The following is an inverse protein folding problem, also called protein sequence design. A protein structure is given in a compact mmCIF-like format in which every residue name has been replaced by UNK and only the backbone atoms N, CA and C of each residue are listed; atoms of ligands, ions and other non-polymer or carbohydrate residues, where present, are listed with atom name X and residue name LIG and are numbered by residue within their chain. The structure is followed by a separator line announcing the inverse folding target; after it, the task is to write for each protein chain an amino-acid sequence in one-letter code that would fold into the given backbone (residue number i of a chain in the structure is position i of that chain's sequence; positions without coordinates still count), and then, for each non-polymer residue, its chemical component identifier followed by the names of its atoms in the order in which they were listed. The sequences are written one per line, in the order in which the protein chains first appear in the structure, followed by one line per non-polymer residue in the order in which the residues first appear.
data_IF_425630947869
#
_entry.id   IF_425630947869
#
_cell.length_a   1.000
_cell.length_b   1.000
_cell.length_c   1.000
_cell.angle_alpha   90.00
_cell.angle_beta   90.00
_cell.angle_gamma   90.00
#
_symmetry.space_group_name_H-M   'P 1'
#
loop_
_entity.id
_entity.type
_entity.pdbx_description
1 polymer ?
#
# COMPACT_ATOMS: atom_id res chain seq x y z
N UNK A 1 25.09 -9.78 -5.40
CA UNK A 1 24.63 -8.94 -6.28
C UNK A 1 22.91 -8.38 -6.80
N UNK A 2 22.65 -7.33 -6.73
CA UNK A 2 21.21 -6.93 -7.17
C UNK A 2 20.93 -7.23 -8.87
N UNK A 3 20.14 -8.35 -9.05
CA UNK A 3 20.00 -9.22 -10.29
C UNK A 3 18.58 -9.26 -10.46
N UNK A 4 17.92 -8.45 -11.38
CA UNK A 4 16.44 -8.38 -12.13
C UNK A 4 16.70 -9.59 -12.59
N UNK A 5 17.07 -10.05 -13.07
CA UNK A 5 16.94 -11.59 -14.25
C UNK A 5 16.64 -12.60 -13.24
N UNK A 6 17.63 -12.78 -11.91
CA UNK A 6 17.60 -13.68 -11.02
C UNK A 6 15.47 -13.19 -10.43
N UNK A 7 15.79 -12.20 -9.94
CA UNK A 7 14.38 -11.91 -9.23
C UNK A 7 12.98 -12.26 -10.73
N UNK A 8 12.90 -11.54 -11.97
CA UNK A 8 12.26 -12.15 -12.94
C UNK A 8 11.79 -13.87 -13.14
N UNK A 9 13.04 -14.46 -12.82
CA UNK A 9 13.27 -15.97 -12.69
C UNK A 9 12.94 -16.39 -11.70
N UNK A 10 12.60 -16.11 -10.31
CA UNK A 10 12.00 -16.49 -9.32
C UNK A 10 10.61 -16.61 -9.87
N UNK A 11 10.13 -14.82 -9.83
CA UNK A 11 8.55 -14.88 -9.85
C UNK A 11 7.96 -15.88 -11.05
N UNK A 12 8.70 -16.38 -12.19
CA UNK A 12 8.34 -16.89 -13.04
C UNK A 12 7.96 -18.76 -12.64
N UNK A 13 8.95 -18.97 -11.79
CA UNK A 13 9.33 -20.37 -10.97
C UNK A 13 8.36 -20.29 -10.18
N UNK A 14 7.63 -19.33 -9.55
CA UNK A 14 6.67 -19.47 -8.71
C UNK A 14 5.58 -19.55 -8.96
N UNK A 15 5.00 -19.77 -10.48
CA UNK A 15 3.86 -19.24 -11.59
C UNK A 15 3.14 -17.77 -11.93
N UNK A 16 4.10 -16.95 -11.34
CA UNK A 16 3.43 -15.26 -12.13
C UNK A 16 3.72 -15.53 -13.26
N UNK A 17 2.78 -14.60 -14.07
CA UNK A 17 2.88 -14.51 -15.59
C UNK A 17 3.43 -12.88 -15.65
N UNK A 18 4.77 -13.24 -16.14
CA UNK A 18 5.64 -11.92 -16.74
C UNK A 18 5.69 -12.07 -18.07
N UNK A 19 4.92 -10.82 -18.41
CA UNK A 19 4.66 -10.85 -20.23
C UNK A 19 6.20 -10.06 -20.76
N UNK A 20 6.70 -10.56 -22.20
CA UNK A 20 8.01 -9.99 -22.31
C UNK A 20 8.15 -8.82 -22.40
N UNK A 21 6.87 -7.59 -22.99
CA UNK A 21 7.15 -6.51 -23.03
C UNK A 21 6.97 -5.65 -21.64
N UNK A 22 6.65 -6.30 -20.46
CA UNK A 22 7.06 -5.99 -18.79
C UNK A 22 8.28 -6.12 -18.39
N UNK A 23 8.79 -7.73 -19.13
CA UNK A 23 10.18 -7.85 -18.52
C UNK A 23 10.93 -6.83 -19.38
N UNK A 24 10.85 -6.33 -20.76
CA UNK A 24 12.09 -5.91 -21.20
C UNK A 24 11.54 -4.51 -20.70
N UNK A 25 10.56 -3.51 -20.25
CA UNK A 25 10.39 -2.50 -19.53
C UNK A 25 11.39 -2.67 -18.35
N UNK A 26 11.14 -3.23 -17.03
CA UNK A 26 11.64 -3.47 -16.29
C UNK A 26 13.45 -3.80 -16.52
N UNK A 27 13.95 -4.28 -17.51
CA UNK A 27 14.91 -4.01 -17.96
C UNK A 27 15.88 -2.82 -18.25
N UNK A 28 14.79 -2.12 -18.98
CA UNK A 28 15.04 -0.70 -18.89
C UNK A 28 15.08 0.77 -17.97
N UNK A 29 14.10 0.53 -17.40
CA UNK A 29 13.91 1.50 -16.43
C UNK A 29 14.55 1.17 -15.11
N UNK A 30 15.26 1.45 -14.64
CA UNK A 30 16.30 1.66 -12.81
C UNK A 30 15.16 1.94 -11.96
N UNK A 31 14.78 1.20 -11.00
CA UNK A 31 14.19 1.46 -9.71
C UNK A 31 14.66 2.36 -9.02
N UNK A 32 15.99 3.00 -9.20
CA UNK A 32 16.77 3.35 -8.31
C UNK A 32 16.52 5.00 -8.63
N UNK A 33 16.29 4.84 -9.98
CA UNK A 33 16.17 6.19 -10.38
C UNK A 33 14.77 6.95 -9.76
N UNK A 34 14.04 6.48 -8.88
CA UNK A 34 12.50 6.25 -8.27
C UNK A 34 12.55 6.57 -6.67
N UNK A 35 13.78 6.18 -6.18
CA UNK A 35 14.08 6.50 -4.69
C UNK A 35 15.05 7.04 -4.53
N UNK A 36 15.12 7.83 -3.21
CA UNK A 36 16.87 8.27 -2.58
C UNK A 36 16.99 7.37 -1.41
N UNK A 37 15.99 6.40 -1.35
CA UNK A 37 16.00 5.38 -0.02
C UNK A 37 17.25 3.94 -0.32
N UNK A 38 16.80 2.86 0.37
CA UNK A 38 17.69 1.79 0.29
C UNK A 38 16.47 0.73 -0.63
N UNK A 39 16.96 0.68 -1.95
CA UNK A 39 16.58 0.17 -3.16
C UNK A 39 16.56 -1.52 -2.58
N UNK A 40 17.29 -2.09 -1.84
CA UNK A 40 17.97 -3.78 -2.04
C UNK A 40 16.76 -4.46 -2.11
N UNK A 41 15.24 -3.85 -0.89
CA UNK A 41 14.40 -4.76 -0.57
C UNK A 41 13.58 -5.33 -1.99
N UNK A 42 13.55 -4.36 -2.91
CA UNK A 42 12.85 -4.27 -4.54
C UNK A 42 13.47 -6.21 -4.95
N UNK A 43 14.92 -6.13 -5.12
CA UNK A 43 15.32 -7.81 -5.66
C UNK A 43 15.03 -8.37 -4.65
N UNK A 44 14.50 -8.49 -3.91
CA UNK A 44 13.65 -9.74 -2.84
C UNK A 44 12.31 -9.42 -3.20
N UNK A 45 11.75 -8.90 -4.29
CA UNK A 45 10.23 -8.77 -4.09
C UNK A 45 9.66 -8.08 -2.94
N UNK A 46 10.09 -7.34 -2.32
CA UNK A 46 9.27 -6.35 -1.70
C UNK A 46 9.60 -4.96 -1.73
N UNK A 47 8.14 -3.94 -1.26
CA UNK A 47 8.22 -2.69 -1.62
C UNK A 47 8.82 -2.00 -1.02
N UNK A 48 9.30 -0.64 -1.73
CA UNK A 48 10.58 -0.06 -1.19
C UNK A 48 9.78 1.48 -1.36
N UNK A 49 10.36 1.85 0.23
CA UNK A 49 10.01 3.82 0.21
C UNK A 49 10.96 4.45 -0.68
N UNK A 50 9.70 5.76 -1.28
CA UNK A 50 10.24 6.48 -2.32
C UNK A 50 10.14 8.18 -1.38
N UNK A 51 9.07 7.94 -0.32
CA UNK A 51 8.85 9.66 -0.10
C UNK A 51 8.18 9.27 2.06
N UNK A 52 9.25 9.60 2.48
CA UNK A 52 8.56 10.01 3.82
C UNK A 52 8.45 11.31 4.25
N UNK A 53 7.18 11.94 4.69
CA UNK A 53 6.94 13.61 5.16
C UNK A 53 7.31 13.22 6.50
N UNK A 54 7.57 14.95 6.49
CA UNK A 54 7.90 15.06 8.56
C UNK A 54 6.75 14.77 9.19
N UNK A 55 5.54 14.71 8.49
CA UNK A 55 4.57 14.09 9.72
C UNK A 55 4.63 12.73 9.84
N UNK A 56 5.37 12.12 9.29
CA UNK A 56 5.43 10.51 9.18
C UNK A 56 4.87 9.71 8.36
N UNK A 57 3.98 10.40 6.95
CA UNK A 57 3.42 9.47 6.01
C UNK A 57 4.65 8.68 5.72
N UNK A 58 3.94 7.77 5.22
CA UNK A 58 5.07 6.69 4.42
C UNK A 58 4.37 6.38 3.05
N UNK A 59 5.17 6.46 1.55
CA UNK A 59 4.81 5.66 0.66
C UNK A 59 6.08 4.90 0.18
N UNK A 60 5.28 4.01 -0.52
CA UNK A 60 6.26 2.76 -1.51
C UNK A 60 5.69 2.53 -2.77
N UNK A 61 7.17 2.33 -3.67
CA UNK A 61 6.98 1.81 -4.69
C UNK A 61 6.32 0.14 -4.49
N UNK A 62 5.56 -0.42 -4.75
CA UNK A 62 5.01 -1.77 -4.71
C UNK A 62 5.94 -2.86 -5.56
N UNK A 63 6.13 -4.01 -4.54
CA UNK A 63 6.67 -5.08 -5.11
C UNK A 63 6.90 -5.35 -6.21
N UNK A 64 7.99 -6.02 -6.87
CA UNK A 64 8.14 -6.37 -8.31
C UNK A 64 6.80 -7.17 -8.60
N UNK A 65 6.60 -8.31 -7.48
CA UNK A 65 5.42 -9.32 -8.45
C UNK A 65 4.18 -8.52 -8.61
N UNK A 66 3.88 -7.70 -7.80
CA UNK A 66 2.54 -6.68 -7.70
C UNK A 66 2.72 -6.11 -8.85
N UNK A 67 3.81 -5.45 -9.26
CA UNK A 67 3.76 -4.40 -10.12
C UNK A 67 3.71 -5.47 -11.89
N UNK A 68 4.45 -6.71 -11.59
CA UNK A 68 4.13 -7.10 -12.83
C UNK A 68 2.91 -8.00 -12.71
N UNK A 69 1.95 -8.40 -11.95
CA UNK A 69 0.58 -8.50 -12.04
C UNK A 69 -0.28 -7.57 -12.11
N UNK A 70 0.12 -6.18 -11.49
CA UNK A 70 -0.66 -5.25 -12.36
C UNK A 70 -0.11 -4.72 -13.90
N UNK A 71 0.59 -4.46 -14.71
CA UNK A 71 1.35 -4.68 -15.96
C UNK A 71 0.53 -5.85 -16.50
N UNK A 72 0.36 -6.65 -16.33
CA UNK A 72 -0.34 -8.05 -16.74
C UNK A 72 -1.48 -7.81 -17.39
N UNK A 73 -2.37 -7.89 -15.84
CA UNK A 73 -4.30 -7.51 -16.26
C UNK A 73 -4.38 -6.26 -16.74
N UNK A 74 -3.44 -4.93 -16.91
CA UNK A 74 -3.53 -4.17 -17.80
C UNK A 74 -3.75 -3.93 -19.26
N UNK A 75 -3.46 -4.90 -19.86
CA UNK A 75 -3.29 -5.57 -20.96
C UNK A 75 -3.15 -4.49 -22.17
N UNK A 76 -1.75 -3.59 -21.77
CA UNK A 76 -1.13 -2.45 -22.40
C UNK A 76 -0.61 -3.21 -23.58
N UNK A 77 -1.16 -1.82 -24.91
CA UNK A 77 -0.50 -1.75 -26.30
C UNK A 77 0.11 -0.91 -26.39
N UNK A 78 0.61 -0.63 -27.57
CA UNK A 78 1.75 0.84 -29.04
C UNK A 78 0.41 1.61 -28.65
N UNK A 79 0.64 3.04 -28.35
CA UNK A 79 0.02 3.92 -28.64
C UNK A 79 -1.48 4.07 -27.83
N UNK A 80 -1.69 3.26 -26.80
CA UNK A 80 -2.65 3.61 -25.66
C UNK A 80 -2.63 5.11 -24.66
N UNK A 81 -3.45 5.69 -24.53
CA UNK A 81 -3.58 6.40 -23.27
C UNK A 81 -3.67 5.44 -21.96
N UNK A 82 -2.77 5.03 -21.22
CA UNK A 82 -3.13 5.07 -19.62
C UNK A 82 -3.13 6.22 -18.71
N UNK A 83 -4.76 5.96 -17.59
CA UNK A 83 -4.60 6.82 -16.87
C UNK A 83 -4.32 5.82 -15.38
N UNK A 84 -3.30 6.49 -14.50
CA UNK A 84 -2.93 5.82 -13.56
C UNK A 84 -3.20 7.09 -12.17
N UNK A 85 -3.75 6.42 -11.32
CA UNK A 85 -4.25 7.22 -9.98
C UNK A 85 -3.54 6.46 -8.59
N UNK A 86 -3.09 7.22 -7.99
CA UNK A 86 -2.16 7.12 -7.16
C UNK A 86 -0.81 7.20 -7.99
N UNK A 87 0.00 8.62 -7.68
CA UNK A 87 1.66 8.12 -8.55
C UNK A 87 2.68 7.30 -7.89
N UNK A 88 2.23 6.86 -6.58
CA UNK A 88 3.53 5.84 -6.29
C UNK A 88 4.93 6.99 -6.43
N UNK A 89 5.80 5.94 -6.60
CA UNK A 89 7.21 6.86 -6.70
C UNK A 89 7.69 7.45 -8.50
N UNK A 90 6.34 6.89 -8.94
CA UNK A 90 6.55 6.88 -10.38
C UNK A 90 7.09 5.74 -10.92
N UNK A 91 7.72 4.82 -10.51
CA UNK A 91 8.43 3.77 -11.54
C UNK A 91 7.48 2.39 -12.00
N UNK A 92 6.27 2.79 -11.92
CA UNK A 92 5.26 2.35 -12.70
C UNK A 92 4.61 2.83 -14.20
N UNK A 93 4.99 3.96 -13.74
CA UNK A 93 4.25 5.09 -14.88
C UNK A 93 5.18 5.06 -16.12
N UNK A 94 6.75 5.04 -15.10
CA UNK A 94 7.76 4.81 -16.55
C UNK A 94 7.66 3.38 -17.32
N UNK A 95 7.47 2.27 -16.73
CA UNK A 95 7.07 1.21 -17.28
C UNK A 95 6.20 1.05 -17.90
N UNK A 96 5.03 1.95 -17.89
CA UNK A 96 3.93 1.63 -19.12
C UNK A 96 4.57 2.96 -19.99
N UNK A 97 4.78 3.93 -19.74
CA UNK A 97 5.48 4.99 -20.87
C UNK A 97 6.13 3.99 -22.07
N UNK A 98 6.87 3.20 -21.47
CA UNK A 98 8.15 2.71 -22.42
C UNK A 98 7.27 1.09 -22.93
N UNK A 99 6.17 1.08 -22.38
CA UNK A 99 5.12 -0.43 -23.20
C UNK A 99 4.39 0.33 -24.33
N UNK A 100 3.66 1.47 -23.53
CA UNK A 100 2.97 2.29 -25.34
C UNK A 100 3.53 3.14 -25.66
N UNK A 101 4.85 3.12 -25.69
CA UNK A 101 6.00 4.03 -26.58
C UNK A 101 5.45 5.35 -26.69
N UNK A 102 6.11 6.06 -27.60
CA UNK A 102 6.40 7.68 -28.06
C UNK A 102 4.87 8.18 -28.07
N UNK A 103 4.40 7.31 -29.23
CA UNK A 103 2.47 7.85 -29.95
C UNK A 103 1.46 7.28 -28.46
N UNK A 104 1.86 6.65 -27.73
CA UNK A 104 1.27 6.30 -26.36
C UNK A 104 1.26 7.87 -25.40
N UNK A 105 0.31 7.65 -24.20
CA UNK A 105 0.62 8.68 -23.17
C UNK A 105 0.08 7.86 -22.06
N UNK A 106 0.68 8.49 -20.69
CA UNK A 106 0.28 8.34 -19.57
C UNK A 106 0.03 9.52 -18.71
N UNK A 107 -1.13 9.19 -18.06
CA UNK A 107 -1.51 10.50 -16.83
C UNK A 107 -1.71 9.77 -15.94
N UNK A 108 -0.45 10.44 -15.04
CA UNK A 108 -0.27 10.60 -13.52
C UNK A 108 -1.39 11.18 -12.47
N UNK A 109 -2.19 10.99 -11.88
CA UNK A 109 -2.95 11.74 -10.58
C UNK A 109 -3.21 11.19 -9.82
N UNK A 110 -3.06 12.14 -8.48
CA UNK A 110 -2.21 11.90 -7.10
C UNK A 110 -3.09 12.74 -6.17
N UNK A 111 -3.99 12.86 -5.07
CA UNK A 111 -4.50 13.58 -4.41
C UNK A 111 -2.98 14.63 -3.50
N UNK A 112 -1.86 14.16 -3.60
CA UNK A 112 -1.01 14.80 -3.13
C UNK A 112 -0.14 15.55 -3.65
N UNK A 113 0.12 16.95 -3.50
CA UNK A 113 0.62 17.78 -4.37
C UNK A 113 2.31 17.68 -3.92
N UNK A 114 2.26 17.52 -2.89
CA UNK A 114 3.82 17.03 -2.43
C UNK A 114 4.43 15.46 -3.36
N UNK A 115 3.22 14.32 -2.97
CA UNK A 115 3.90 13.38 -4.21
C UNK A 115 4.25 13.68 -5.60
N UNK A 116 3.05 14.40 -6.34
CA UNK A 116 2.93 14.77 -7.56
C UNK A 116 4.22 15.49 -8.18
N UNK A 117 4.96 16.53 -6.80
CA UNK A 117 5.87 17.50 -7.15
C UNK A 117 7.17 16.40 -6.84
N UNK A 118 7.46 15.60 -6.19
CA UNK A 118 8.51 14.53 -5.78
C UNK A 118 8.93 13.87 -7.38
N UNK A 119 7.07 12.98 -7.80
CA UNK A 119 7.51 12.30 -8.29
C UNK A 119 7.72 13.08 -10.11
N UNK A 120 7.38 14.00 -10.78
CA UNK A 120 7.15 14.53 -11.43
C UNK A 120 8.78 15.55 -12.19
N UNK A 121 10.21 15.55 -11.18
CA UNK A 121 11.51 15.25 -11.04
C UNK A 121 12.12 13.63 -11.98
N UNK A 122 11.72 12.82 -11.20
CA UNK A 122 11.91 11.32 -11.94
C UNK A 122 11.52 11.18 -12.60
N UNK A 123 10.20 11.74 -13.37
CA UNK A 123 9.94 11.93 -14.58
C UNK A 123 9.92 12.13 -15.79
N UNK A 124 10.83 13.45 -15.47
CA UNK A 124 10.89 14.53 -16.58
C UNK A 124 11.87 13.85 -17.88
N UNK A 125 12.57 12.64 -17.64
CA UNK A 125 12.80 12.02 -18.87
C UNK A 125 11.87 10.69 -19.73
N UNK A 126 10.76 11.06 -19.24
CA UNK A 126 9.49 10.53 -19.81
C UNK A 126 8.28 11.56 -20.54
N UNK A 127 8.57 12.12 -21.99
CA UNK A 127 7.57 12.98 -22.25
C UNK A 127 6.34 12.71 -22.98
N UNK A 128 6.09 11.63 -22.79
CA UNK A 128 4.34 10.89 -22.66
C UNK A 128 3.56 10.68 -21.43
N UNK A 129 4.59 11.08 -20.27
CA UNK A 129 4.20 11.09 -18.78
C UNK A 129 3.66 12.44 -18.32
N UNK A 130 2.43 12.39 -17.88
CA UNK A 130 1.76 14.26 -17.51
C UNK A 130 0.90 13.40 -16.30
N UNK A 131 1.94 14.60 -15.34
CA UNK A 131 1.31 14.42 -13.70
C UNK A 131 0.71 15.35 -13.38
N UNK A 132 -0.67 15.53 -12.26
CA UNK A 132 -1.55 15.94 -12.14
C UNK A 132 -2.02 15.98 -10.56
N UNK A 133 -2.62 16.88 -10.07
CA UNK A 133 -3.27 17.23 -9.15
C UNK A 133 -4.30 16.91 -9.10
N UNK A 134 -5.19 15.85 -8.48
CA UNK A 134 -6.86 15.84 -8.64
C UNK A 134 -7.47 15.43 -6.71
N UNK A 135 -7.97 16.45 -6.57
CA UNK A 135 -8.73 16.51 -5.09
C UNK A 135 -10.00 17.14 -5.68
N UNK A 136 -10.62 16.39 -5.57
CA UNK A 136 -12.90 16.04 -5.24
C UNK A 136 -13.41 16.99 -5.75
N UNK A 137 -12.43 17.38 -6.86
CA UNK A 137 -12.76 19.12 -7.77
C UNK A 137 -12.21 18.75 -8.99
N UNK A 138 -12.97 19.00 -10.32
CA UNK A 138 -12.91 18.51 -11.50
C UNK A 138 -12.01 19.77 -12.59
N UNK A 139 -11.02 20.39 -12.12
CA UNK A 139 -10.52 21.22 -12.83
C UNK A 139 -10.00 20.73 -14.16
N UNK A 140 -9.58 19.44 -14.30
CA UNK A 140 -8.62 18.91 -15.24
C UNK A 140 -10.07 18.26 -16.27
N UNK A 141 -9.89 18.44 -17.17
CA UNK A 141 -10.28 17.77 -18.66
C UNK A 141 -9.66 16.41 -18.71
N UNK A 142 -10.33 15.33 -18.17
CA UNK A 142 -10.12 13.85 -18.10
C UNK A 142 -9.93 13.28 -19.24
N UNK A 143 -9.33 12.61 -19.91
CA UNK A 143 -9.55 11.78 -21.30
C UNK A 143 -10.57 10.55 -21.00
N UNK A 144 -10.60 10.47 -21.94
CA UNK A 144 -12.05 9.22 -21.95
C UNK A 144 -11.05 8.03 -21.64
N UNK A 145 -11.50 7.30 -20.76
CA UNK A 145 -10.63 6.29 -19.90
C UNK A 145 -11.02 5.05 -19.98
N UNK A 146 -9.91 4.48 -20.86
CA UNK A 146 -9.75 3.20 -21.46
C UNK A 146 -9.47 2.22 -20.89
N UNK A 147 -7.95 2.87 -20.14
CA UNK A 147 -7.67 1.78 -19.27
C UNK A 147 -7.37 2.32 -18.27
N UNK A 148 -7.13 2.52 -16.99
CA UNK A 148 -6.94 3.03 -15.46
C UNK A 148 -6.33 2.08 -14.78
N UNK A 149 -5.60 2.59 -13.85
CA UNK A 149 -4.67 1.36 -12.73
C UNK A 149 -4.58 2.42 -11.57
N UNK A 150 -5.69 2.20 -10.38
CA UNK A 150 -5.76 2.72 -9.45
C UNK A 150 -4.27 1.96 -8.31
N UNK A 151 -3.25 2.33 -8.01
CA UNK A 151 -2.01 2.36 -7.35
C UNK A 151 -2.29 2.51 -5.22
N UNK A 152 -3.29 2.60 -4.92
CA UNK A 152 -3.36 2.99 -3.70
C UNK A 152 -4.55 2.40 -2.95
N UNK A 153 -4.90 1.88 -2.24
CA UNK A 153 -6.27 1.26 -1.50
C UNK A 153 -7.41 2.34 -1.07
N UNK A 154 -8.57 2.39 -1.99
CA UNK A 154 -10.08 3.18 -1.81
C UNK A 154 -10.73 1.95 -1.46
N UNK A 155 -11.99 2.40 -1.38
CA UNK A 155 -12.78 1.76 -0.47
C UNK A 155 -14.05 1.59 -1.58
N UNK A 156 -14.23 2.69 -2.97
CA UNK A 156 -15.05 2.57 -3.91
C UNK A 156 -14.52 3.16 -4.86
N UNK A 157 -14.63 2.94 -6.12
CA UNK A 157 -14.60 3.69 -7.55
C UNK A 157 -14.88 5.20 -6.91
N UNK A 158 -14.18 6.11 -6.71
CA UNK A 158 -14.39 7.81 -6.85
C UNK A 158 -15.35 7.99 -8.67
N UNK A 159 -16.46 8.77 -8.62
CA UNK A 159 -17.84 9.17 -9.57
C UNK A 159 -16.71 9.48 -10.89
N UNK A 160 -15.81 10.22 -10.80
CA UNK A 160 -15.64 10.86 -11.75
C UNK A 160 -14.53 9.48 -12.82
N UNK A 161 -14.39 8.60 -11.33
CA UNK A 161 -13.54 6.94 -12.61
C UNK A 161 -14.67 6.21 -12.62
N UNK A 162 -15.57 5.82 -12.03
CA UNK A 162 -16.88 4.89 -12.52
C UNK A 162 -17.46 6.02 -14.28
N UNK A 163 -17.49 6.81 -13.64
CA UNK A 163 -18.77 7.77 -14.89
C UNK A 163 -17.69 7.67 -16.35
N UNK A 164 -16.36 8.10 -16.00
CA UNK A 164 -15.23 8.51 -17.06
C UNK A 164 -15.09 7.22 -17.71
N UNK A 165 -14.94 5.96 -17.51
CA UNK A 165 -14.61 4.87 -18.10
C UNK A 165 -15.75 4.31 -19.32
N UNK A 166 -14.91 4.55 -20.33
CA UNK A 166 -15.98 4.22 -21.46
C UNK A 166 -16.44 2.59 -21.97
N UNK A 167 -16.93 2.31 -22.68
CA UNK A 167 -17.63 1.03 -22.79
C UNK A 167 -16.39 0.73 -23.58
N UNK A 168 -15.73 -1.08 -22.68
CA UNK A 168 -15.20 -1.41 -23.01
C UNK A 168 -13.83 -1.29 -22.38
N UNK A 169 -14.02 -0.35 -21.86
CA UNK A 169 -12.68 0.47 -21.08
C UNK A 169 -12.89 -0.33 -19.88
N UNK A 170 -11.66 -0.22 -18.78
CA UNK A 170 -11.91 -1.04 -17.43
C UNK A 170 -10.91 -0.17 -16.27
N UNK A 171 -11.16 -0.37 -15.14
CA UNK A 171 -10.09 0.20 -14.30
C UNK A 171 -9.37 -0.98 -13.27
N UNK A 172 -8.34 -1.30 -13.19
CA UNK A 172 -7.96 -2.12 -12.24
C UNK A 172 -7.90 -1.56 -10.78
N UNK A 173 -8.50 -1.91 -9.46
CA UNK A 173 -7.76 -1.14 -8.57
C UNK A 173 -8.43 -1.93 -7.04
N UNK A 174 -7.04 -1.99 -6.19
CA UNK A 174 -7.48 -2.62 -4.79
C UNK A 174 -8.21 -2.16 -3.86
N UNK A 175 -9.53 -2.62 -4.14
CA UNK A 175 -11.22 -2.01 -3.29
C UNK A 175 -11.01 -3.09 -2.27
N UNK A 176 -11.44 -2.27 -1.32
CA UNK A 176 -11.81 -2.52 0.34
C UNK A 176 -11.12 -1.57 2.07
N UNK A 177 -10.99 -2.34 3.04
CA UNK A 177 -10.92 -1.53 3.88
C UNK A 177 -9.31 -1.63 3.75
N UNK A 178 -8.44 -1.21 5.21
CA UNK A 178 -7.42 -1.04 5.26
C UNK A 178 -6.59 -2.62 5.73
N UNK A 179 -7.57 -3.29 6.20
CA UNK A 179 -7.05 -4.67 6.72
C UNK A 179 -7.45 -5.85 5.74
N UNK A 180 -8.71 -5.79 4.91
CA UNK A 180 -9.03 -6.77 3.62
C UNK A 180 -9.16 -5.89 2.32
N UNK A 181 -8.30 -6.04 1.55
CA UNK A 181 -9.04 -5.63 -0.23
C UNK A 181 -8.49 -6.58 -1.41
N UNK A 182 -9.81 -6.24 -1.67
CA UNK A 182 -9.29 -7.46 -3.32
C UNK A 182 -8.86 -6.80 -4.33
N UNK A 183 -8.31 -6.92 -5.10
CA UNK A 183 -7.70 -6.64 -6.47
C UNK A 183 -9.12 -6.59 -7.54
N UNK A 184 -9.45 -5.48 -8.21
CA UNK A 184 -10.99 -5.90 -8.78
C UNK A 184 -10.17 -5.04 -10.09
N UNK A 185 -11.07 -6.08 -11.40
CA UNK A 185 -10.50 -5.66 -12.65
C UNK A 185 -12.34 -5.03 -12.95
N UNK A 186 -12.74 -3.91 -12.88
CA UNK A 186 -13.80 -3.38 -13.53
C UNK A 186 -14.12 -2.80 -14.37
N UNK A 187 -15.14 -3.73 -15.51
CA UNK A 187 -15.12 -2.86 -16.64
C UNK A 187 -16.36 -2.75 -17.25
N UNK A 188 -16.45 -1.81 -18.20
CA UNK A 188 -17.77 -1.02 -18.55
C UNK A 188 -18.35 -1.72 -19.86
N UNK A 189 -19.58 -2.57 -19.73
CA UNK A 189 -20.57 -2.88 -21.00
C UNK A 189 -21.80 -2.21 -21.05
N UNK A 190 -22.17 -1.87 -21.96
CA UNK A 190 -23.27 -0.80 -22.23
C UNK A 190 -23.33 0.19 -21.18
N UNK A 191 -22.71 0.32 -20.35
CA UNK A 191 -23.27 1.47 -19.27
C UNK A 191 -23.13 0.70 -17.94
N UNK A 192 -23.14 -0.01 -17.74
CA UNK A 192 -23.20 -1.11 -16.64
C UNK A 192 -21.59 -1.71 -16.41
N UNK A 193 -21.43 -1.52 -15.23
CA UNK A 193 -20.17 -1.83 -14.44
C UNK A 193 -19.74 -3.53 -14.29
N UNK A 194 -18.88 -4.27 -14.79
CA UNK A 194 -18.71 -5.92 -14.36
C UNK A 194 -17.52 -5.93 -13.43
N UNK A 195 -17.46 -6.71 -12.42
CA UNK A 195 -16.53 -7.25 -11.53
C UNK A 195 -15.81 -8.29 -12.08
N UNK A 196 -14.63 -8.06 -11.94
CA UNK A 196 -13.37 -9.82 -12.00
C UNK A 196 -12.74 -9.73 -11.22
N UNK A 197 -12.65 -10.26 -10.19
CA UNK A 197 -11.92 -10.67 -8.63
C UNK A 197 -10.64 -10.90 -9.14
N UNK A 198 -9.31 -10.58 -8.94
CA UNK A 198 -7.97 -10.70 -9.21
C UNK A 198 -8.19 -11.36 -7.98
N UNK A 199 -7.98 -11.81 -7.09
CA UNK A 199 -7.22 -11.57 -5.34
C UNK A 199 -7.24 -11.12 -4.83
N UNK A 200 -6.52 -11.08 -3.42
CA UNK A 200 -6.69 -10.73 -2.07
C UNK A 200 -5.01 -9.94 -1.99
N UNK A 201 -5.18 -8.60 -1.90
CA UNK A 201 -3.97 -8.01 -1.81
C UNK A 201 -3.68 -7.23 -0.17
N UNK A 202 -2.83 -5.91 -0.87
CA UNK A 202 -2.66 -4.98 0.69
C UNK A 202 -1.94 -3.87 0.41
N UNK A 203 -2.39 -2.92 -0.21
CA UNK A 203 -2.05 -1.98 -0.72
C UNK A 203 -2.02 -0.54 0.82
N UNK A 204 -1.53 -0.07 0.62
CA UNK A 204 -1.15 1.45 1.60
C UNK A 204 -2.06 2.21 0.80
N UNK A 205 -2.91 2.86 1.54
CA UNK A 205 -3.92 4.60 1.58
C UNK A 205 -3.10 4.81 0.18
N UNK A 206 -4.25 5.15 -0.67
CA UNK A 206 -4.39 6.13 -2.08
C UNK A 206 -3.64 7.59 -1.58
N UNK A 207 -4.29 8.17 -0.41
CA UNK A 207 -4.16 9.65 0.32
C UNK A 207 -2.95 9.65 0.78
N UNK A 208 -1.41 10.11 0.40
CA UNK A 208 -0.91 10.24 2.06
C UNK A 208 -0.98 10.69 3.17
N UNK A 209 -2.06 11.49 3.00
CA UNK A 209 -2.52 11.78 4.86
C UNK A 209 -2.90 10.82 5.30
N UNK A 210 -3.80 9.83 4.68
CA UNK A 210 -4.01 8.49 5.43
C UNK A 210 -2.90 7.27 5.80
N UNK A 211 -1.78 7.99 5.10
CA UNK A 211 -0.50 6.92 5.38
C UNK A 211 -0.07 7.00 7.37
N UNK A 212 -0.32 8.66 7.48
CA UNK A 212 0.23 9.00 8.47
C UNK A 212 -0.28 8.18 9.56
N UNK A 213 0.78 7.12 10.68
CA UNK A 213 0.07 6.61 11.62
C UNK A 213 -0.08 7.92 12.74
N UNK A 214 -1.67 7.61 12.68
CA UNK A 214 -1.80 8.73 13.95
C UNK A 214 -1.43 7.78 15.31
N UNK A 215 -0.96 8.64 16.14
CA UNK A 215 -0.62 8.16 17.82
C UNK A 215 -2.18 8.08 18.32
N UNK A 216 -2.21 6.58 18.43
CA UNK A 216 -3.43 5.94 18.93
C UNK A 216 -3.84 6.75 20.02
N UNK A 217 -4.79 6.81 20.55
CA UNK A 217 -5.53 7.54 21.69
C UNK A 217 -5.43 5.96 22.69
N UNK A 218 -5.69 6.91 24.04
CA UNK A 218 -5.02 6.03 25.38
C UNK A 218 -5.98 4.88 25.35
N UNK A 219 -7.42 4.36 25.04
CA UNK A 219 -8.03 3.74 24.82
C UNK A 219 -7.53 2.61 23.47
N UNK A 220 -7.03 3.21 22.37
CA UNK A 220 -6.30 2.24 21.41
C UNK A 220 -5.03 1.33 21.85
N UNK A 221 -4.39 2.31 22.26
CA UNK A 221 -2.71 1.75 23.02
C UNK A 221 -2.90 0.71 23.96
N UNK A 222 -4.18 0.93 25.02
CA UNK A 222 -4.53 -0.09 25.47
C UNK A 222 -5.38 -1.35 25.33
N UNK A 223 -6.10 -1.10 24.01
CA UNK A 223 -6.32 -2.47 23.19
C UNK A 223 -4.86 -3.01 22.78
N UNK A 224 -3.97 -2.68 21.72
CA UNK A 224 -3.05 -2.88 21.15
C UNK A 224 -2.10 -4.03 22.32
N UNK A 225 -1.88 -2.68 23.56
CA UNK A 225 -0.99 -3.57 24.47
C UNK A 225 -2.22 -5.23 25.11
N UNK A 226 -3.16 -4.80 25.15
CA UNK A 226 -4.03 -6.11 25.54
C UNK A 226 -3.33 -7.32 24.72
N UNK A 227 -3.99 -7.04 23.45
CA UNK A 227 -3.50 -7.60 22.28
C UNK A 227 -1.87 -8.68 22.36
N UNK A 228 -0.62 -7.44 22.69
CA UNK A 228 0.45 -8.10 22.79
C UNK A 228 0.50 -8.69 24.04
N UNK A 229 -0.22 -8.48 25.09
CA UNK A 229 0.08 -9.86 26.08
C UNK A 229 -0.58 -11.11 25.98
N UNK A 230 -2.07 -11.09 25.20
CA UNK A 230 -2.40 -12.36 24.99
C UNK A 230 -1.48 -12.92 23.89
N UNK A 231 -0.90 -12.37 22.59
CA UNK A 231 -0.21 -12.85 21.79
C UNK A 231 1.40 -13.60 22.35
N UNK A 232 2.02 -12.57 23.35
CA UNK A 232 3.17 -13.22 24.31
C UNK A 232 2.88 -14.48 25.03
N UNK A 233 1.53 -14.62 25.90
CA UNK A 233 1.16 -15.38 26.70
C UNK A 233 1.04 -16.82 26.05
N UNK A 234 0.34 -16.49 24.86
CA UNK A 234 0.28 -18.08 24.02
C UNK A 234 1.23 -18.18 24.06
N UNK A 235 2.60 -17.56 23.33
CA UNK A 235 3.94 -18.21 22.94
C UNK A 235 4.71 -18.59 24.03
N UNK A 236 4.09 -18.21 25.13
CA UNK A 236 4.76 -18.23 26.58
C UNK A 236 6.01 -17.48 26.48
N UNK A 237 6.19 -16.43 26.02
CA UNK A 237 7.16 -15.58 25.78
C UNK A 237 6.99 -14.37 27.00
N UNK A 238 6.03 -14.62 28.06
CA UNK A 238 6.00 -13.47 29.06
C UNK A 238 5.82 -13.96 30.71
N UNK A 239 6.67 -13.24 31.33
CA UNK A 239 6.27 -13.50 32.59
C UNK A 239 5.07 -13.46 33.48
N UNK A 240 4.97 -14.10 34.60
CA UNK A 240 3.76 -13.48 35.68
C UNK A 240 4.05 -11.76 35.84
N UNK A 241 5.08 -11.56 36.44
CA UNK A 241 5.33 -10.21 36.65
C UNK A 241 5.56 -9.17 35.73
N UNK A 242 5.67 -9.54 34.79
CA UNK A 242 5.63 -8.57 33.62
C UNK A 242 4.46 -8.08 33.20
N UNK A 243 3.51 -9.37 32.98
CA UNK A 243 2.22 -9.24 32.67
C UNK A 243 1.52 -8.56 33.30
N UNK A 244 1.36 -8.73 34.93
CA UNK A 244 0.90 -7.70 35.42
C UNK A 244 0.94 -6.56 35.28
N UNK A 245 2.22 -5.62 34.88
CA UNK A 245 2.84 -4.39 34.42
C UNK A 245 2.29 -3.89 33.54
N UNK A 246 1.99 -4.66 32.57
CA UNK A 246 1.28 -4.60 31.30
C UNK A 246 0.22 -4.48 31.46
N UNK A 247 -0.89 -5.11 32.37
CA UNK A 247 -2.07 -4.91 32.66
C UNK A 247 -2.39 -3.63 33.56
N UNK A 248 -1.26 -3.11 34.45
CA UNK A 248 -1.36 -1.78 35.17
C UNK A 248 -1.07 -0.98 34.19
N UNK A 249 -0.10 -0.93 33.13
CA UNK A 249 -0.07 0.31 31.86
C UNK A 249 -1.55 0.54 31.59
N UNK A 250 -2.04 -0.86 31.13
CA UNK A 250 -3.58 -0.76 30.53
C UNK A 250 -4.49 -0.01 31.16
N UNK A 251 -4.68 -0.42 32.77
CA UNK A 251 -5.60 0.60 33.41
C UNK A 251 -5.38 2.13 33.47
N UNK A 252 -3.99 1.96 33.80
CA UNK A 252 -3.34 3.77 33.56
C UNK A 252 -4.07 4.38 32.25
N UNK A 253 -3.67 3.60 31.23
CA UNK A 253 -3.95 4.58 29.55
C UNK A 253 -5.27 4.49 29.50
N UNK A 254 -6.21 3.42 30.26
CA UNK A 254 -7.77 3.46 30.21
C UNK A 254 -8.17 5.18 30.84
N UNK A 255 -7.17 5.40 32.01
CA UNK A 255 -7.81 6.79 32.98
C UNK A 255 -7.65 7.80 32.31
N UNK A 256 -6.21 8.03 31.23
CA UNK A 256 -6.74 8.95 30.36
C UNK A 256 -8.02 9.36 29.59
N UNK A 257 -7.88 10.90 29.23
CA UNK A 257 -8.49 11.20 28.20
C UNK A 257 -8.39 10.60 26.57
N UNK A 258 -9.65 10.33 26.05
CA UNK A 258 -9.75 9.63 24.76
C UNK A 258 -9.79 10.94 24.15
N UNK A 259 -9.64 11.94 24.03
CA UNK A 259 -9.98 13.11 23.19
C UNK A 259 -9.12 14.15 23.72
N UNK A 260 -7.43 13.52 23.79
CA UNK A 260 -6.53 14.02 24.38
C UNK A 260 -5.98 14.34 22.76
N UNK A 261 -5.08 15.33 22.22
CA UNK A 261 -4.93 16.38 21.25
C UNK A 261 -3.26 15.35 21.17
N UNK A 262 -3.52 15.02 19.45
CA UNK A 262 -1.91 14.07 18.87
C UNK A 262 -0.81 14.53 19.89
N UNK A 263 0.28 14.21 20.20
CA UNK A 263 1.57 14.65 21.03
C UNK A 263 2.25 15.41 19.83
N UNK A 264 2.25 15.38 18.64
CA UNK A 264 2.18 16.00 17.35
C UNK A 264 1.86 17.62 17.43
N UNK A 265 0.94 17.66 17.87
CA UNK A 265 -0.05 18.98 17.95
C UNK A 265 0.39 19.83 19.33
N UNK A 266 1.68 18.97 19.76
CA UNK A 266 1.06 20.18 20.80
C UNK A 266 3.20 20.53 21.08
N UNK A 267 2.69 21.94 21.63
CA UNK A 267 4.00 22.65 21.64
C UNK A 267 5.54 21.74 22.34
N UNK A 268 4.85 20.80 23.17
CA UNK A 268 6.18 19.90 23.89
C UNK A 268 5.74 18.48 23.78
N UNK A 269 5.90 18.23 22.61
CA UNK A 269 5.22 16.41 22.70
C UNK A 269 5.54 15.11 23.80
N UNK A 270 6.89 15.75 24.60
CA UNK A 270 7.16 15.24 25.43
C UNK A 270 6.54 15.57 27.06
N UNK A 271 5.67 16.35 27.12
CA UNK A 271 4.29 16.82 28.00
C UNK A 271 3.17 16.20 27.70
N UNK A 272 3.05 15.34 26.73
CA UNK A 272 1.81 14.79 26.28
C UNK A 272 0.90 13.65 27.60
N UNK A 273 0.44 13.40 28.45
CA UNK A 273 -0.15 12.74 29.27
C UNK A 273 0.27 11.29 29.23
N UNK A 274 0.02 10.60 27.85
CA UNK A 274 0.13 9.58 27.44
C UNK A 274 1.37 9.45 27.49
N UNK A 275 2.40 10.09 27.04
CA UNK A 275 3.95 9.89 26.45
C UNK A 275 4.45 9.96 27.71
N UNK A 276 4.46 10.86 28.77
CA UNK A 276 4.08 10.65 30.06
C UNK A 276 4.24 9.43 31.15
N UNK A 277 3.11 8.69 30.46
CA UNK A 277 2.77 7.88 31.28
C UNK A 277 3.72 6.89 30.94
N UNK A 278 4.21 6.36 29.44
CA UNK A 278 4.97 5.57 28.62
C UNK A 278 6.55 5.65 29.15
N UNK A 279 7.09 7.09 29.45
CA UNK A 279 8.04 7.46 29.75
C UNK A 279 8.47 7.02 31.65
N UNK A 280 7.53 7.09 32.47
CA UNK A 280 7.55 6.78 33.56
C UNK A 280 7.47 5.43 34.06
N UNK A 281 6.55 4.70 33.10
CA UNK A 281 7.03 3.31 33.38
C UNK A 281 7.98 2.49 32.12
N UNK A 282 8.75 3.64 31.73
CA UNK A 282 9.46 3.27 30.38
C UNK A 282 10.72 2.27 30.81
N UNK A 283 11.17 1.71 32.16
CA UNK A 283 12.86 1.17 31.70
C UNK A 283 12.18 -0.51 31.17
N UNK A 284 11.06 -1.14 31.23
CA UNK A 284 10.62 -2.71 30.73
C UNK A 284 10.08 -2.05 28.93
N UNK A 285 8.91 -1.53 29.26
CA UNK A 285 8.65 -1.06 27.83
C UNK A 285 9.58 -1.05 26.51
N UNK A 286 10.31 -0.24 26.97
CA UNK A 286 11.38 0.12 25.94
C UNK A 286 11.79 -0.92 25.21
N UNK A 287 11.85 -2.13 26.16
CA UNK A 287 12.55 -3.68 25.52
C UNK A 287 11.41 -4.28 25.33
N UNK A 288 10.24 -4.20 25.52
CA UNK A 288 9.24 -4.79 24.57
C UNK A 288 8.75 -3.85 23.13
N UNK A 289 8.99 -2.54 22.86
CA UNK A 289 8.72 -1.80 22.09
C UNK A 289 9.29 -2.65 21.00
N UNK A 290 10.67 -2.60 20.51
CA UNK A 290 10.86 -3.43 19.26
C UNK A 290 10.11 -4.83 18.93
N UNK A 291 9.64 -5.48 19.96
CA UNK A 291 8.57 -6.36 19.79
C UNK A 291 7.57 -6.24 19.52
N UNK A 292 6.68 -5.12 19.76
CA UNK A 292 5.63 -4.37 19.72
C UNK A 292 5.17 -4.14 17.90
N UNK A 293 6.41 -3.39 17.81
CA UNK A 293 7.30 -2.60 16.29
C UNK A 293 7.18 -3.71 15.11
N UNK A 294 7.83 -4.87 15.80
CA UNK A 294 7.91 -5.64 14.82
C UNK A 294 6.76 -6.39 14.48
N UNK A 295 6.02 -6.93 15.82
CA UNK A 295 4.52 -7.67 15.49
C UNK A 295 3.56 -6.73 14.76
N UNK A 296 3.61 -5.02 14.46
CA UNK A 296 2.73 -4.33 14.04
C UNK A 296 3.19 -4.24 12.46
N UNK A 297 4.94 -4.46 12.43
CA UNK A 297 5.27 -4.48 10.89
C UNK A 297 5.38 -5.89 10.95
N UNK A 298 4.87 -6.89 11.43
CA UNK A 298 4.80 -8.59 10.89
C UNK A 298 3.17 -8.16 10.70
N UNK A 299 2.48 -7.77 11.12
CA UNK A 299 0.91 -7.30 10.60
C UNK A 299 1.30 -6.75 9.39
N UNK A 300 2.31 -6.08 8.60
CA UNK A 300 2.31 -5.60 7.40
C UNK A 300 2.87 -6.05 6.58
N UNK A 301 4.24 -7.43 6.73
CA UNK A 301 5.64 -8.46 6.31
C UNK A 301 4.63 -9.43 6.68
N UNK A 302 3.43 -9.83 6.94
CA UNK A 302 3.05 -11.46 7.33
C UNK A 302 2.31 -11.80 7.06
N UNK A 303 1.71 -11.18 6.17
CA UNK A 303 0.12 -12.03 5.42
C UNK A 303 0.14 -13.00 4.96
N UNK A 304 1.13 -14.06 4.85
CA UNK A 304 1.19 -15.52 4.03
C UNK A 304 0.95 -16.41 5.45
N UNK A 305 -0.05 -16.40 5.63
CA UNK A 305 -0.50 -17.76 6.44
C UNK A 305 -2.03 -17.70 6.10
N UNK A 306 -2.99 -18.77 5.33
CA UNK A 306 -4.03 -19.08 5.69
C UNK A 306 -4.41 -19.09 7.58
N UNK A 307 -5.41 -18.85 7.88
CA UNK A 307 -5.82 -19.31 9.31
C UNK A 307 -6.65 -20.45 8.37
N UNK A 308 -6.25 -21.59 8.74
CA UNK A 308 -7.04 -22.68 8.19
C UNK A 308 -8.28 -22.31 9.25
N UNK A 309 -9.58 -22.43 8.40
CA UNK A 309 -10.85 -22.95 8.74
C UNK A 309 -10.72 -24.29 8.44
N UNK A 310 -10.45 -24.78 10.20
CA UNK A 310 -11.02 -25.80 10.47
C UNK A 310 -12.53 -25.96 10.25
N UNK A 311 -13.20 -26.11 8.97
CA UNK A 311 -14.15 -26.73 8.59
C UNK A 311 -14.18 -27.50 7.81
N UNK A 312 -14.24 -29.13 8.27
CA UNK A 312 -14.69 -30.29 7.66
C UNK A 312 -16.19 -30.40 7.15
N UNK A 313 -16.48 -29.88 5.87
CA UNK A 313 -17.64 -30.52 5.06
C UNK A 313 -17.16 -30.73 4.19
N UNK A 314 -16.88 -32.08 3.83
CA UNK A 314 -16.92 -32.76 2.34
C UNK A 314 -18.25 -32.43 1.71
N UNK A 315 -17.63 -32.14 0.22
CA UNK A 315 -18.32 -32.06 -1.09
C UNK A 315 -17.48 -32.95 -2.31
N UNK A 316 -17.68 -34.08 -2.31
CA UNK A 316 -17.16 -34.72 -3.67
C UNK A 316 -17.69 -33.97 -5.09
N UNK A 317 -17.22 -34.10 -5.93
CA UNK A 317 -17.44 -34.48 -7.32
C UNK A 317 -17.99 -33.27 -8.22
N UNK A 318 -17.63 -33.21 -8.86
CA UNK A 318 -17.53 -32.68 -10.47
C UNK A 318 -17.15 -31.87 -11.35
N UNK A 319 -16.07 -32.44 -12.45
CA UNK A 319 -16.15 -31.91 -13.77
C UNK A 319 -16.32 -32.59 -14.35
N UNK A 320 -16.44 -33.35 -15.59
CA UNK A 320 -16.34 -34.04 -16.60
C UNK A 320 -15.14 -34.31 -17.40
#
# INVERSE_FOLDING_TARGET
MRNLDELLKILKDSGIEVPSVVESAMKKVDVEDFTEHDSSGFYYDRPVVFLETPEGGVKTISAPHMIVTLLHNLELNLGQHIVIYGAKGGYISALVAHIVGEDGRVTVLDPSSEVITHISSNLRGYPTVECHVIKDNHDISIPELNRVLVTGQIQELPDWLSDGIIDGGFAIAPLGDRNSQRLLKIEKQDGELFETDLGSVIFGPLDISNSIVDTPSPTEMAELIEQVIELMNDAGLVEDNERNKLYDLVADLRLLPDDLPPPEEMDEPGEHPMMKLMMEKGEWFVHLWPIIQSMMENRIASFDTPKDDLDTSGHSDFVP
#
